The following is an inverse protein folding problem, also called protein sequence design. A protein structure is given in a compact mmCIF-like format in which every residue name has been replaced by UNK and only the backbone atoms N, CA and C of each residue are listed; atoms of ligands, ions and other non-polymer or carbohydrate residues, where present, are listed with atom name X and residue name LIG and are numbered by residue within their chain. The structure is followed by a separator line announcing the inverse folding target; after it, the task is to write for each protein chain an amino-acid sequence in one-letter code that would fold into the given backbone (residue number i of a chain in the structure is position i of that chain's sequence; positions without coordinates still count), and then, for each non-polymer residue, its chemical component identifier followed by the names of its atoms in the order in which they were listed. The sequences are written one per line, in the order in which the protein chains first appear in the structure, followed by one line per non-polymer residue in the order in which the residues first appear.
data_IF_870725888261
#
_entry.id   IF_870725888261
#
_cell.length_a   1.000
_cell.length_b   1.000
_cell.length_c   1.000
_cell.angle_alpha   90.00
_cell.angle_beta   90.00
_cell.angle_gamma   90.00
#
_symmetry.space_group_name_H-M   'P 1'
#
loop_
_entity.id
_entity.type
_entity.pdbx_description
1 polymer ?
#
# COMPACT_ATOMS: atom_id res chain seq x y z
N UNK A 1 13.95 -8.93 14.54
CA UNK A 1 13.87 -7.87 13.36
C UNK A 1 13.71 -6.95 14.19
N UNK A 2 14.45 -5.57 14.01
CA UNK A 2 13.15 -4.26 14.53
C UNK A 2 12.79 -3.16 13.30
N UNK A 3 12.36 -3.55 12.49
CA UNK A 3 12.74 -2.71 10.91
C UNK A 3 12.06 -1.01 11.50
N UNK A 4 13.22 -0.38 10.52
CA UNK A 4 13.23 1.33 10.26
C UNK A 4 12.09 1.61 10.20
N UNK A 5 11.38 2.33 10.47
CA UNK A 5 10.64 3.36 9.74
C UNK A 5 11.31 4.81 8.57
N UNK A 6 11.06 4.53 7.33
CA UNK A 6 11.60 4.89 6.48
C UNK A 6 10.95 6.34 6.00
N UNK A 7 9.29 6.03 6.17
CA UNK A 7 8.18 7.19 5.79
C UNK A 7 8.44 8.10 6.80
N UNK A 8 8.56 9.72 6.18
CA UNK A 8 8.42 10.53 7.41
C UNK A 8 7.19 10.32 7.82
N UNK A 9 7.27 11.13 9.27
CA UNK A 9 6.03 11.31 9.79
C UNK A 9 5.40 12.28 9.28
N UNK A 10 5.56 13.16 8.64
CA UNK A 10 5.16 14.20 7.37
C UNK A 10 5.33 14.68 6.52
N UNK A 11 5.24 13.89 4.88
CA UNK A 11 5.30 14.05 3.69
C UNK A 11 5.24 15.54 3.72
N UNK A 12 5.87 16.43 2.19
CA UNK A 12 5.62 17.53 1.59
C UNK A 12 4.33 17.63 1.18
N UNK A 13 3.61 16.05 0.90
CA UNK A 13 2.20 15.98 0.05
C UNK A 13 1.37 16.32 1.09
N UNK A 14 1.45 16.52 2.31
CA UNK A 14 -0.08 17.22 3.34
C UNK A 14 -0.64 18.09 2.81
N UNK A 15 -0.20 19.22 2.24
CA UNK A 15 -0.68 20.33 1.32
C UNK A 15 -1.35 19.77 0.28
N UNK A 16 -1.51 18.43 0.23
CA UNK A 16 -2.49 17.67 -1.25
C UNK A 16 -2.35 17.63 -2.32
N UNK A 17 -0.71 18.26 -2.43
CA UNK A 17 -0.11 18.01 -3.84
C UNK A 17 0.45 16.53 -4.04
N UNK A 18 -0.19 15.64 -3.37
CA UNK A 18 -0.04 14.53 -3.35
C UNK A 18 0.13 13.63 -5.25
N UNK A 19 0.84 12.56 -5.16
CA UNK A 19 1.12 12.24 -6.56
C UNK A 19 -0.29 10.69 -6.33
N UNK A 20 0.27 9.81 -4.84
CA UNK A 20 -1.07 9.13 -5.13
C UNK A 20 -2.31 9.51 -4.72
N UNK A 21 -2.47 10.70 -4.28
CA UNK A 21 -3.83 10.94 -3.82
C UNK A 21 -3.97 12.50 -4.04
N UNK A 22 -4.81 13.54 -4.52
CA UNK A 22 -5.21 14.72 -4.66
C UNK A 22 -6.57 15.25 -3.65
N UNK A 23 -5.84 16.18 -3.18
CA UNK A 23 -6.58 17.02 -2.01
C UNK A 23 -6.13 17.31 -0.83
N UNK A 24 -6.80 17.88 0.20
CA UNK A 24 -6.59 18.12 1.97
C UNK A 24 -6.57 16.92 2.86
N UNK A 25 -5.29 17.31 3.02
CA UNK A 25 -5.47 16.04 4.54
C UNK A 25 -6.81 16.05 5.18
N UNK A 26 -7.48 16.77 5.68
CA UNK A 26 -8.91 17.11 5.39
C UNK A 26 -9.74 17.59 5.26
N UNK A 27 -11.19 17.17 4.70
CA UNK A 27 -11.29 16.22 5.51
C UNK A 27 -10.56 14.75 5.31
N UNK A 28 -10.35 14.46 4.16
CA UNK A 28 -10.21 13.29 3.84
C UNK A 28 -9.57 12.65 4.49
N UNK A 29 -8.85 12.30 5.80
CA UNK A 29 -8.38 11.24 6.60
C UNK A 29 -9.88 10.79 7.26
N UNK A 30 -10.75 11.39 7.59
CA UNK A 30 -12.31 11.16 8.11
C UNK A 30 -12.81 10.24 6.97
N UNK A 31 -12.52 10.43 5.99
CA UNK A 31 -13.16 9.56 4.84
C UNK A 31 -12.44 8.22 4.73
N UNK A 32 -11.52 8.12 4.13
CA UNK A 32 -10.94 6.70 5.26
C UNK A 32 -10.67 6.15 5.99
N UNK A 33 -10.45 7.21 6.96
CA UNK A 33 -11.42 6.00 8.00
C UNK A 33 -12.61 5.40 7.87
N UNK A 34 -13.79 6.41 7.57
CA UNK A 34 -15.05 5.86 7.31
C UNK A 34 -14.94 5.26 6.58
N UNK A 35 -14.36 5.14 5.59
CA UNK A 35 -14.33 3.80 4.18
C UNK A 35 -13.72 2.58 4.52
N UNK A 36 -12.43 2.89 5.77
CA UNK A 36 -12.20 1.52 6.44
C UNK A 36 -12.95 0.75 7.20
N UNK A 37 -14.07 1.71 7.78
CA UNK A 37 -15.00 0.56 8.92
C UNK A 37 -16.37 0.43 8.14
N UNK A 38 -16.94 1.31 6.86
CA UNK A 38 -17.73 0.44 6.08
C UNK A 38 -17.24 -0.39 5.50
N UNK A 39 -16.03 -0.68 4.76
CA UNK A 39 -15.32 -1.83 4.07
C UNK A 39 -15.32 -3.36 5.10
N UNK A 40 -15.15 -2.80 5.94
CA UNK A 40 -14.71 -3.84 7.03
C UNK A 40 -16.29 -4.45 6.90
N UNK A 41 -17.37 -3.66 6.56
CA UNK A 41 -19.12 -3.87 6.59
C UNK A 41 -18.71 -4.66 5.01
N UNK A 42 -18.51 -4.38 3.94
CA UNK A 42 -18.46 -4.63 2.95
C UNK A 42 -17.90 -6.70 3.28
N UNK A 43 -16.24 -6.58 3.57
CA UNK A 43 -16.30 -7.94 3.88
C UNK A 43 -17.43 -8.57 4.78
N UNK A 44 -17.87 -8.32 5.69
CA UNK A 44 -19.38 -8.84 6.04
C UNK A 44 -20.56 -9.01 5.22
N UNK A 45 -21.04 -7.97 4.27
CA UNK A 45 -21.98 -8.36 3.54
C UNK A 45 -22.10 -8.45 1.82
N UNK A 46 -20.74 -8.30 0.88
CA UNK A 46 -20.81 -8.39 -0.56
C UNK A 46 -20.17 -9.25 -1.32
N UNK A 47 -19.92 -10.35 -2.02
CA UNK A 47 -19.61 -10.42 -3.47
C UNK A 47 -19.89 -12.18 -3.71
N UNK A 48 -21.14 -12.71 -3.84
CA UNK A 48 -21.92 -13.33 -4.14
C UNK A 48 -21.17 -15.19 -4.56
N UNK A 49 -20.21 -15.04 -3.64
CA UNK A 49 -19.27 -16.57 -3.13
C UNK A 49 -20.27 -16.80 -1.63
N UNK A 50 -21.06 -16.95 -1.56
CA UNK A 50 -22.06 -17.47 -0.46
C UNK A 50 -21.51 -17.41 0.75
N UNK A 51 -22.12 -15.90 1.74
CA UNK A 51 -21.97 -15.72 2.86
C UNK A 51 -22.58 -16.85 4.06
N UNK A 52 -21.81 -17.91 3.77
CA UNK A 52 -21.99 -19.01 4.55
C UNK A 52 -21.14 -19.21 5.69
N UNK A 53 -21.37 -18.25 7.03
CA UNK A 53 -20.62 -17.79 7.99
C UNK A 53 -20.82 -17.73 9.40
N UNK A 54 -22.45 -17.79 9.41
CA UNK A 54 -22.98 -18.06 10.82
C UNK A 54 -23.82 -19.15 10.71
N UNK A 55 -23.43 -20.45 11.49
CA UNK A 55 -24.56 -21.58 11.47
C UNK A 55 -25.66 -21.02 12.55
N UNK A 56 -25.65 -20.36 13.26
CA UNK A 56 -26.57 -19.67 13.92
C UNK A 56 -26.43 -18.27 14.20
N UNK A 57 -27.32 -17.70 14.48
CA UNK A 57 -27.35 -16.16 15.26
C UNK A 57 -25.86 -15.90 16.40
N UNK A 58 -25.93 -16.63 17.17
CA UNK A 58 -24.99 -16.48 18.65
C UNK A 58 -23.63 -16.79 18.03
N UNK A 59 -23.55 -17.11 17.14
CA UNK A 59 -21.89 -17.47 16.13
C UNK A 59 -21.80 -15.66 15.86
N UNK A 60 -22.77 -14.47 15.82
CA UNK A 60 -23.00 -13.70 15.30
C UNK A 60 -21.33 -12.38 15.91
N UNK A 61 -21.76 -12.97 17.08
CA UNK A 61 -20.74 -11.54 17.85
C UNK A 61 -19.83 -12.01 18.00
N UNK A 62 -19.61 -13.63 18.58
CA UNK A 62 -18.04 -14.04 18.06
C UNK A 62 -17.16 -13.92 16.70
N UNK A 63 -17.78 -14.11 15.62
CA UNK A 63 -17.06 -13.92 14.13
C UNK A 63 -17.15 -12.88 13.96
N UNK A 64 -17.93 -11.54 13.83
CA UNK A 64 -18.23 -10.47 13.86
C UNK A 64 -17.09 -9.99 14.28
N UNK A 65 -16.98 -10.12 15.77
CA UNK A 65 -15.70 -9.70 16.83
C UNK A 65 -14.12 -9.52 16.21
N UNK A 66 -14.51 -10.93 16.28
CA UNK A 66 -13.31 -11.92 15.68
C UNK A 66 -12.65 -11.03 14.12
N UNK A 67 -13.68 -11.05 13.63
CA UNK A 67 -13.42 -10.37 11.77
C UNK A 67 -12.77 -8.92 12.01
N UNK A 68 -13.28 -7.83 12.91
CA UNK A 68 -12.98 -7.56 13.21
C UNK A 68 -11.93 -6.63 13.49
N UNK A 69 -11.66 -7.43 14.92
CA UNK A 69 -9.45 -7.84 15.17
C UNK A 69 -8.76 -8.47 14.01
N UNK A 70 -9.38 -9.17 13.79
CA UNK A 70 -7.90 -9.84 12.82
C UNK A 70 -8.14 -8.82 10.92
N UNK A 71 -9.07 -8.02 10.39
CA UNK A 71 -8.58 -7.08 9.84
C UNK A 71 -7.93 -5.58 10.27
N UNK A 72 -8.32 -5.40 11.58
CA UNK A 72 -7.29 -4.24 12.07
C UNK A 72 -6.18 -4.74 12.30
N UNK A 73 -5.68 -5.93 12.88
CA UNK A 73 -4.36 -6.79 12.76
C UNK A 73 -3.99 -6.82 10.88
N UNK A 74 -4.75 -6.73 10.41
CA UNK A 74 -3.85 -7.26 8.26
C UNK A 74 -3.56 -5.48 8.18
N UNK A 75 -4.46 -4.48 9.10
CA UNK A 75 -4.44 -3.16 8.89
C UNK A 75 -3.20 -2.55 9.32
N UNK A 76 -2.96 -3.20 10.59
CA UNK A 76 -1.30 -2.51 11.24
C UNK A 76 -0.39 -3.04 10.42
N UNK A 77 -0.68 -4.13 9.63
CA UNK A 77 0.48 -4.71 9.16
C UNK A 77 0.94 -4.22 8.44
N UNK A 78 -0.62 -3.63 6.82
CA UNK A 78 -0.23 -3.01 5.63
C UNK A 78 0.33 -1.60 6.39
N UNK A 79 -0.20 -0.92 7.32
CA UNK A 79 0.59 0.47 7.71
C UNK A 79 2.30 0.19 7.85
N UNK A 80 2.76 -0.48 8.77
CA UNK A 80 3.89 -0.91 8.69
C UNK A 80 4.69 -1.27 7.75
N UNK A 81 3.97 -2.29 6.83
CA UNK A 81 4.95 -2.34 5.52
C UNK A 81 4.82 -1.08 4.41
N UNK A 82 3.95 -0.53 4.54
CA UNK A 82 3.91 0.94 3.64
C UNK A 82 5.04 2.01 4.32
N UNK A 83 5.29 2.00 5.49
CA UNK A 83 6.08 2.71 6.53
C UNK A 83 7.69 2.48 6.58
N UNK A 84 7.62 0.89 6.14
CA UNK A 84 9.73 0.98 5.90
C UNK A 84 9.39 0.09 5.13
N UNK A 85 9.18 0.32 3.52
CA UNK A 85 9.45 0.06 2.61
C UNK A 85 10.20 1.79 1.84
N UNK A 86 10.88 1.64 1.03
CA UNK A 86 11.56 2.98 0.65
C UNK A 86 10.30 3.92 0.32
N UNK A 87 10.69 5.36 0.54
CA UNK A 87 9.50 6.07 0.15
C UNK A 87 9.50 6.42 -1.36
N UNK A 88 10.71 6.57 -2.00
CA UNK A 88 10.26 6.53 -3.46
C UNK A 88 10.10 4.71 -4.11
N UNK A 89 10.64 4.24 -4.00
CA UNK A 89 9.58 2.55 -4.35
C UNK A 89 8.01 2.83 -4.01
N UNK A 90 7.66 3.29 -2.83
CA UNK A 90 5.99 3.46 -2.61
C UNK A 90 5.60 3.95 -3.52
N UNK A 91 6.46 5.37 -3.47
CA UNK A 91 5.71 6.28 -4.52
C UNK A 91 5.99 5.78 -6.37
N UNK A 92 6.89 5.33 -6.50
CA UNK A 92 6.97 4.78 -7.92
C UNK A 92 5.58 3.44 -8.04
N UNK A 93 5.05 2.78 -6.77
CA UNK A 93 4.27 1.90 -6.87
C UNK A 93 2.73 2.40 -7.06
N UNK A 94 2.55 3.41 -6.03
CA UNK A 94 1.42 3.65 -5.59
C UNK A 94 0.82 4.85 -6.13
N UNK A 95 1.71 5.71 -7.23
CA UNK A 95 1.27 6.71 -7.80
C UNK A 95 0.85 6.38 -9.20
N UNK A 96 -0.05 7.36 -9.59
CA UNK A 96 -0.87 6.88 -11.08
C UNK A 96 0.08 6.52 -12.51
N UNK A 97 -0.03 5.66 -13.46
CA UNK A 97 0.92 5.68 -14.52
C UNK A 97 0.85 6.79 -15.39
N UNK A 98 -0.18 7.98 -15.28
CA UNK A 98 -0.09 9.02 -16.19
C UNK A 98 0.77 10.12 -15.27
N UNK A 99 0.66 10.03 -14.11
CA UNK A 99 1.96 10.93 -13.52
C UNK A 99 3.29 10.41 -13.85
N UNK A 100 3.53 9.16 -14.07
CA UNK A 100 4.41 8.68 -13.92
C UNK A 100 5.41 8.07 -15.27
N UNK A 101 4.94 8.08 -15.96
CA UNK A 101 5.02 7.60 -17.35
C UNK A 101 4.07 8.22 -18.47
N UNK A 102 4.08 9.36 -19.08
CA UNK A 102 2.78 10.07 -19.83
C UNK A 102 2.99 9.44 -21.20
N UNK A 103 1.64 9.65 -21.84
CA UNK A 103 1.50 9.33 -23.37
C UNK A 103 2.77 9.03 -24.54
N UNK A 104 3.31 8.42 -24.82
CA UNK A 104 4.14 7.97 -25.85
C UNK A 104 5.44 7.70 -25.07
N UNK A 105 5.73 8.08 -23.42
CA UNK A 105 7.05 7.29 -22.49
C UNK A 105 7.30 5.92 -23.61
N UNK A 106 8.29 5.64 -23.99
CA UNK A 106 9.27 4.69 -24.09
C UNK A 106 9.49 3.80 -23.27
N UNK A 107 10.33 4.16 -21.84
CA UNK A 107 10.64 3.63 -21.21
C UNK A 107 10.31 4.18 -19.84
N UNK A 108 9.46 3.37 -19.28
CA UNK A 108 8.05 3.63 -18.19
C UNK A 108 9.00 3.59 -16.92
N UNK A 109 10.24 2.30 -16.64
CA UNK A 109 11.07 2.74 -15.31
C UNK A 109 11.96 3.79 -15.12
N UNK A 110 12.40 3.72 -16.57
CA UNK A 110 12.85 5.59 -16.30
C UNK A 110 12.67 6.64 -15.98
N UNK A 111 11.34 6.71 -16.98
CA UNK A 111 10.40 7.99 -16.30
C UNK A 111 9.89 7.80 -15.28
N UNK A 112 9.37 6.95 -14.49
CA UNK A 112 9.31 6.69 -13.29
C UNK A 112 10.20 6.81 -12.47
N UNK A 113 11.49 6.93 -12.15
CA UNK A 113 12.56 6.94 -11.26
C UNK A 113 12.91 8.08 -11.50
N UNK A 114 12.12 9.06 -12.57
CA UNK A 114 13.39 10.59 -13.21
C UNK A 114 11.88 11.13 -12.09
N UNK A 115 10.76 10.75 -12.19
CA UNK A 115 9.45 11.54 -11.88
C UNK A 115 9.77 11.55 -9.99
N UNK A 116 9.61 10.81 -9.52
CA UNK A 116 10.25 10.39 -8.39
C UNK A 116 11.26 10.88 -7.56
N UNK A 117 12.09 10.66 -8.24
CA UNK A 117 13.13 11.46 -7.52
C UNK A 117 13.21 13.13 -8.06
N UNK A 118 12.54 13.34 -9.03
CA UNK A 118 12.18 15.24 -8.88
C UNK A 118 11.35 15.40 -7.78
N UNK A 119 10.69 14.26 -6.90
CA UNK A 119 9.70 14.93 -5.97
C UNK A 119 10.61 14.78 -4.37
N UNK A 120 12.27 14.43 -4.53
CA UNK A 120 13.28 14.63 -3.33
C UNK A 120 13.14 13.35 -2.74
N UNK A 121 12.99 11.81 -3.65
CA UNK A 121 12.79 10.56 -3.21
C UNK A 121 14.34 9.62 -4.25
N UNK A 122 14.86 10.07 -3.73
CA UNK A 122 16.07 9.13 -4.42
C UNK A 122 15.76 7.85 -5.29
N UNK A 123 15.70 7.85 -6.48
CA UNK A 123 15.32 6.23 -6.52
C UNK A 123 15.87 6.12 -8.21
N UNK A 124 16.52 4.96 -8.73
CA UNK A 124 17.02 4.39 -9.50
C UNK A 124 16.19 3.57 -10.40
N UNK A 125 16.08 3.59 -12.08
CA UNK A 125 15.50 2.35 -12.94
C UNK A 125 15.90 0.58 -12.03
N UNK A 126 17.77 0.75 -11.62
CA UNK A 126 18.01 -0.62 -11.50
C UNK A 126 17.16 -1.15 -9.84
N UNK A 127 17.10 -0.11 -8.91
CA UNK A 127 16.36 -0.33 -7.85
C UNK A 127 14.99 -1.35 -7.56
N UNK A 128 13.74 -0.28 -9.24
CA UNK A 128 12.71 -0.28 -9.36
C UNK A 128 12.68 -1.83 -10.03
N UNK A 129 13.66 -2.22 -10.78
CA UNK A 129 13.84 -3.63 -11.66
C UNK A 129 14.46 -4.83 -10.43
N UNK A 130 15.50 -4.65 -9.73
CA UNK A 130 16.19 -4.97 -8.99
C UNK A 130 14.51 -5.76 -7.77
N UNK A 131 13.43 -4.82 -7.07
CA UNK A 131 12.61 -5.37 -6.11
C UNK A 131 11.47 -6.12 -6.77
N UNK A 132 11.59 -5.44 -8.08
CA UNK A 132 10.24 -6.22 -9.10
C UNK A 132 10.75 -8.06 -8.99
N UNK A 133 12.08 -8.50 -9.59
CA UNK A 133 13.26 -9.83 -9.45
C UNK A 133 12.37 -10.19 -8.34
N UNK A 134 12.95 -9.49 -7.18
CA UNK A 134 12.62 -9.90 -5.58
C UNK A 134 11.59 -10.44 -5.67
N UNK A 135 10.36 -9.66 -5.76
CA UNK A 135 9.47 -9.88 -5.41
C UNK A 135 8.20 -10.73 -6.55
N UNK A 136 8.96 -11.37 -7.68
CA UNK A 136 8.77 -12.20 -8.56
C UNK A 136 7.24 -11.63 -9.66
N UNK A 137 7.60 -10.31 -9.53
CA UNK A 137 7.01 -9.34 -10.91
C UNK A 137 7.80 -8.97 -11.65
N UNK A 138 7.03 -8.79 -13.01
CA UNK A 138 7.61 -8.44 -13.93
C UNK A 138 7.23 -6.92 -13.75
N UNK A 139 7.07 -5.95 -12.73
CA UNK A 139 7.53 -4.48 -13.11
C UNK A 139 6.27 -4.14 -11.30
N UNK A 140 6.87 -3.35 -10.18
CA UNK A 140 6.13 -3.01 -9.90
C UNK A 140 5.24 -1.62 -9.77
N UNK A 141 5.20 -1.21 -11.01
CA UNK A 141 5.23 0.91 -11.10
C UNK A 141 3.92 0.42 -11.51
N UNK A 142 3.21 1.67 -10.36
CA UNK A 142 1.39 1.75 -10.43
C UNK A 142 1.13 0.97 -10.62
N UNK A 143 0.96 0.01 -9.47
CA UNK A 143 0.45 -1.14 -8.76
C UNK A 143 -0.13 -0.53 -7.22
N UNK A 144 -0.98 0.57 -7.78
CA UNK A 144 -1.33 1.05 -6.86
C UNK A 144 -2.43 0.15 -5.65
N UNK A 145 -2.62 0.43 -4.54
CA UNK A 145 -3.53 -0.46 -3.25
C UNK A 145 -1.97 -0.98 -2.25
N UNK A 146 -3.19 -1.49 -1.06
CA UNK A 146 -2.34 -1.77 0.27
C UNK A 146 -1.79 -3.37 -0.10
N UNK A 147 -2.26 -4.34 -1.16
CA UNK A 147 -2.10 -6.03 -1.22
C UNK A 147 -0.63 -5.48 -1.52
N UNK A 148 -0.64 -5.06 -2.87
CA UNK A 148 1.17 -4.69 -3.47
C UNK A 148 2.22 -4.30 -2.65
N UNK A 149 1.69 -3.27 -1.83
CA UNK A 149 2.55 -2.75 -0.45
C UNK A 149 2.81 -3.14 0.46
N UNK A 150 1.99 -4.26 0.78
CA UNK A 150 2.12 -5.37 1.72
C UNK A 150 2.47 -6.26 1.85
N UNK A 151 2.80 -7.29 0.24
CA UNK A 151 3.59 -7.89 -0.27
C UNK A 151 5.05 -7.31 -0.15
N UNK A 152 4.99 -6.53 -0.89
CA UNK A 152 6.37 -6.13 -0.63
C UNK A 152 7.55 -5.67 0.62
N UNK A 153 6.37 -5.08 1.07
CA UNK A 153 6.78 -5.02 3.17
C UNK A 153 7.11 -6.00 3.46
N UNK A 154 6.23 -6.92 3.08
CA UNK A 154 6.68 -8.02 3.87
C UNK A 154 8.21 -8.94 3.56
N UNK A 155 8.17 -9.11 1.91
CA UNK A 155 9.33 -9.35 1.33
C UNK A 155 9.98 -8.94 2.27
N UNK A 156 10.58 -7.96 2.26
CA UNK A 156 11.27 -6.83 2.92
C UNK A 156 11.67 -7.50 4.34
N UNK A 157 10.54 -7.62 5.19
CA UNK A 157 11.19 -8.11 6.17
C UNK A 157 11.40 -9.98 6.48
N UNK A 158 10.98 -10.36 6.15
CA UNK A 158 11.43 -11.65 5.77
C UNK A 158 12.66 -11.59 5.62
N UNK A 159 12.85 -11.04 4.52
CA UNK A 159 14.20 -11.55 3.75
C UNK A 159 15.67 -10.62 4.95
N UNK A 160 14.91 -9.60 5.10
CA UNK A 160 16.14 -8.97 6.63
C UNK A 160 16.48 -10.13 8.03
N UNK A 161 14.71 -11.04 7.99
CA UNK A 161 14.78 -11.73 9.42
C UNK A 161 15.36 -13.07 8.78
N UNK A 162 15.54 -13.53 7.71
CA UNK A 162 15.72 -14.84 7.17
C UNK A 162 17.21 -14.93 6.99
N UNK A 163 17.79 -13.91 6.34
CA UNK A 163 19.59 -13.31 5.89
C UNK A 163 20.09 -13.14 7.41
N UNK A 164 19.77 -13.24 9.26
CA UNK A 164 20.46 -13.28 9.51
C UNK A 164 20.75 -14.34 10.66
#
# INVERSE_FOLDING_TARGET
MRPTLTMPALTKFVDGTGPVWTGDLFPFLFITIACGAVSGFHALISSGTTPKMLANEGQACFIGYGGMLMESFVAIMALVSACIIDPGVYFAMNSPMAVLAPSGTADVVASAAQVVSSWGFAITPDTLHQIANEVGEQSIISRAGGAPTLAVGMAYILHGALAA
#
